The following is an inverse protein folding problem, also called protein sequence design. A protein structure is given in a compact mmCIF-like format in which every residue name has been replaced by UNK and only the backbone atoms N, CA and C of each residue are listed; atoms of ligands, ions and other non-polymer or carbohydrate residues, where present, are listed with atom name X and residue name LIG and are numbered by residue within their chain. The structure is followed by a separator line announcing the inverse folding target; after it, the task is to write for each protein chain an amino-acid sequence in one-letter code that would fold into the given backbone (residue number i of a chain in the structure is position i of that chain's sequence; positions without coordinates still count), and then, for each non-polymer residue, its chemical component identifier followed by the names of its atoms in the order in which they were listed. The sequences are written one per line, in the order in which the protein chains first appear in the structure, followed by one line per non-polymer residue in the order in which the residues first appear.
data_IF_961438589405
#
_entry.id   IF_961438589405
#
_cell.length_a   1.000
_cell.length_b   1.000
_cell.length_c   1.000
_cell.angle_alpha   90.00
_cell.angle_beta   90.00
_cell.angle_gamma   90.00
#
_symmetry.space_group_name_H-M   'P 1'
#
loop_
_entity.id
_entity.type
_entity.pdbx_description
1 polymer ?
#
# COMPACT_ATOMS: atom_id res chain seq x y z
N UNK A 1 6.56 46.89 14.78
CA UNK A 1 7.56 45.56 14.20
C UNK A 1 6.69 44.94 14.51
N UNK A 2 6.94 44.07 13.67
CA UNK A 2 6.55 42.99 13.07
C UNK A 2 7.00 41.78 13.61
N UNK A 3 6.38 41.27 14.82
CA UNK A 3 6.06 39.90 14.94
C UNK A 3 6.01 38.66 14.07
N UNK A 4 6.54 37.91 13.21
CA UNK A 4 6.45 36.71 12.18
C UNK A 4 5.52 36.17 12.99
N UNK A 5 4.08 35.72 12.91
CA UNK A 5 3.73 34.21 13.30
C UNK A 5 3.83 33.42 12.44
N UNK A 6 5.04 32.50 12.86
CA UNK A 6 5.53 31.67 12.04
C UNK A 6 4.48 30.60 12.56
N UNK A 7 3.57 30.40 11.55
CA UNK A 7 2.18 29.23 11.70
C UNK A 7 3.12 28.18 12.35
N UNK A 8 2.71 27.49 13.68
CA UNK A 8 3.47 26.39 14.23
C UNK A 8 2.88 25.21 13.38
N UNK A 9 3.58 24.62 12.58
CA UNK A 9 3.09 23.39 12.08
C UNK A 9 3.02 22.32 12.82
N UNK A 10 1.95 21.79 12.59
CA UNK A 10 1.49 20.60 13.38
C UNK A 10 2.83 19.59 13.90
N UNK A 11 2.85 19.30 15.08
CA UNK A 11 4.16 18.58 15.55
C UNK A 11 3.94 17.17 15.13
N UNK A 12 4.41 16.64 14.00
CA UNK A 12 4.24 15.08 13.53
C UNK A 12 5.02 14.46 14.82
N UNK A 13 3.93 13.34 14.97
CA UNK A 13 4.38 12.41 16.16
C UNK A 13 5.81 12.16 15.96
N UNK A 14 6.54 12.40 16.54
CA UNK A 14 8.25 11.74 16.18
C UNK A 14 7.84 10.06 16.84
N UNK A 15 6.87 9.55 15.78
CA UNK A 15 6.92 8.05 15.65
C UNK A 15 8.49 7.72 15.60
N UNK A 16 9.04 7.21 16.89
CA UNK A 16 10.29 6.63 16.63
C UNK A 16 10.50 5.67 15.47
N UNK A 17 11.52 6.06 14.45
CA UNK A 17 11.72 5.28 13.23
C UNK A 17 11.61 3.72 13.97
N UNK A 18 10.80 3.51 13.24
CA UNK A 18 10.46 1.34 13.01
C UNK A 18 11.22 1.14 12.05
N UNK A 19 11.85 0.23 11.99
CA UNK A 19 12.79 -0.41 11.27
C UNK A 19 11.46 -1.85 10.26
N UNK A 20 11.31 -1.58 8.84
CA UNK A 20 10.17 -1.91 8.36
C UNK A 20 9.40 -3.77 8.87
N UNK A 21 10.89 -4.18 8.72
CA UNK A 21 11.32 -5.39 9.59
C UNK A 21 10.11 -5.62 10.86
N UNK A 22 11.06 -4.70 11.96
CA UNK A 22 10.39 -4.37 13.00
C UNK A 22 8.55 -4.33 12.95
N UNK A 23 7.84 -3.43 11.91
CA UNK A 23 6.79 -3.68 11.59
C UNK A 23 6.26 -4.60 11.42
N UNK A 24 6.51 -5.58 10.34
CA UNK A 24 6.28 -6.96 9.72
C UNK A 24 5.98 -7.29 10.71
N UNK A 25 7.10 -7.89 11.61
CA UNK A 25 7.15 -8.79 12.45
C UNK A 25 5.83 -8.00 13.68
N UNK A 26 5.61 -7.02 13.92
CA UNK A 26 4.19 -7.12 14.96
C UNK A 26 3.14 -7.20 14.34
N UNK A 27 3.20 -7.11 13.01
CA UNK A 27 1.71 -7.38 12.69
C UNK A 27 1.57 -8.62 11.82
N UNK A 28 2.41 -9.76 12.32
CA UNK A 28 2.23 -11.46 12.04
C UNK A 28 3.01 -11.13 10.28
N UNK A 29 3.08 -10.40 9.53
CA UNK A 29 3.72 -10.43 8.25
C UNK A 29 4.75 -10.91 7.50
N UNK A 30 4.88 -12.37 7.20
CA UNK A 30 6.08 -12.81 6.46
C UNK A 30 6.26 -12.27 5.02
N UNK A 31 7.32 -12.85 4.73
CA UNK A 31 7.68 -12.31 3.32
C UNK A 31 7.28 -13.17 2.51
N UNK A 32 6.61 -12.68 1.06
CA UNK A 32 6.46 -13.27 0.09
C UNK A 32 7.41 -14.92 -0.66
N UNK A 33 7.69 -15.63 -0.09
CA UNK A 33 8.63 -16.62 -1.12
C UNK A 33 8.53 -17.29 -2.27
N UNK A 34 7.09 -17.15 -2.39
CA UNK A 34 6.41 -17.47 -3.85
C UNK A 34 5.35 -16.61 -4.21
N UNK A 35 4.63 -17.02 -6.05
CA UNK A 35 3.50 -16.02 -6.41
C UNK A 35 2.70 -17.35 -5.36
N UNK A 36 2.43 -18.50 -5.14
CA UNK A 36 1.63 -19.58 -4.70
C UNK A 36 1.01 -18.95 -3.12
N UNK A 37 1.94 -17.71 -2.58
CA UNK A 37 1.67 -17.16 -1.21
C UNK A 37 0.57 -16.42 -0.95
N UNK A 38 0.58 -15.67 -2.63
CA UNK A 38 -0.18 -15.03 -2.83
C UNK A 38 -1.68 -15.64 -3.27
N UNK A 39 -2.03 -16.70 -3.66
CA UNK A 39 -3.15 -17.31 -4.32
C UNK A 39 -3.98 -17.31 -2.80
N UNK A 40 -5.16 -16.87 -2.58
CA UNK A 40 -6.26 -16.74 -1.62
C UNK A 40 -7.13 -16.97 -2.09
N UNK A 41 -7.77 -18.11 -1.58
CA UNK A 41 -9.14 -18.78 -1.72
C UNK A 41 -10.17 -17.73 -1.68
N UNK A 42 -11.35 -17.87 -2.48
CA UNK A 42 -12.35 -16.76 -2.73
C UNK A 42 -12.01 -15.43 -2.46
N UNK A 43 -10.74 -15.36 -3.22
CA UNK A 43 -10.15 -13.93 -3.52
C UNK A 43 -10.89 -12.70 -4.42
N UNK A 44 -11.77 -13.37 -5.43
CA UNK A 44 -12.64 -12.97 -6.53
C UNK A 44 -13.98 -13.75 -5.49
N UNK A 45 -15.07 -13.08 -6.13
CA UNK A 45 -16.48 -14.16 -5.77
C UNK A 45 -17.14 -14.36 -6.73
N UNK A 46 -16.89 -14.15 -8.00
CA UNK A 46 -16.65 -14.97 -9.46
C UNK A 46 -15.93 -14.73 -10.43
N UNK A 47 -16.25 -15.18 -11.70
CA UNK A 47 -14.90 -15.39 -12.73
C UNK A 47 -15.21 -14.03 -13.57
N UNK A 48 -16.39 -13.26 -13.71
CA UNK A 48 -16.24 -12.00 -13.83
C UNK A 48 -16.25 -10.91 -13.38
N UNK A 49 -16.06 -11.22 -11.99
CA UNK A 49 -15.24 -10.28 -11.14
C UNK A 49 -13.22 -10.41 -11.16
N UNK A 50 -13.22 -11.32 -11.56
CA UNK A 50 -11.59 -11.51 -11.88
C UNK A 50 -11.32 -10.77 -14.01
N UNK A 51 -12.63 -11.23 -14.55
CA UNK A 51 -12.14 -10.56 -16.07
C UNK A 51 -12.38 -8.97 -15.89
N UNK A 52 -13.18 -8.52 -14.74
CA UNK A 52 -13.24 -7.12 -14.93
C UNK A 52 -11.94 -6.16 -14.42
N UNK A 53 -11.38 -6.59 -13.59
CA UNK A 53 -10.24 -6.57 -12.50
C UNK A 53 -9.03 -6.61 -13.70
N UNK A 54 -8.87 -7.92 -14.16
CA UNK A 54 -7.95 -7.82 -15.55
C UNK A 54 -7.93 -6.58 -16.37
N UNK A 55 -9.38 -6.49 -17.08
CA UNK A 55 -9.49 -5.48 -18.47
C UNK A 55 -9.02 -4.10 -17.08
N UNK A 56 -9.61 -3.64 -16.52
CA UNK A 56 -8.93 -2.75 -15.51
C UNK A 56 -7.39 -2.45 -15.36
N UNK A 57 -6.67 -3.40 -15.03
CA UNK A 57 -5.32 -3.40 -14.91
C UNK A 57 -4.58 -3.37 -16.21
N UNK A 58 -5.26 -4.03 -16.90
CA UNK A 58 -4.70 -4.13 -18.38
C UNK A 58 -4.60 -2.06 -19.12
N UNK A 59 -5.80 -1.94 -19.05
CA UNK A 59 -6.09 -0.28 -19.12
C UNK A 59 -5.15 0.60 -18.30
N UNK A 60 -5.09 0.24 -17.65
CA UNK A 60 -4.11 1.33 -16.09
C UNK A 60 -2.81 1.14 -16.58
N UNK A 61 -1.96 -0.31 -17.29
CA UNK A 61 -1.14 -0.30 -17.43
C UNK A 61 -0.58 0.70 -18.54
N UNK A 62 -1.49 -0.07 -19.62
CA UNK A 62 -1.47 1.06 -20.91
C UNK A 62 -1.50 2.44 -20.84
N UNK A 63 -1.88 2.86 -19.76
CA UNK A 63 -2.06 4.49 -19.93
C UNK A 63 -0.90 4.90 -19.16
N UNK A 64 -0.15 4.08 -18.54
CA UNK A 64 1.24 4.48 -17.93
C UNK A 64 2.52 4.43 -19.16
N UNK A 65 2.30 4.06 -20.23
CA UNK A 65 2.98 3.71 -21.51
C UNK A 65 3.11 4.03 -22.76
N UNK A 66 1.76 5.39 -22.57
CA UNK A 66 1.51 6.19 -23.54
C UNK A 66 1.71 7.78 -23.20
#
# INVERSE_FOLDING_TARGET
MTSSNAERMPEWPTAEHVPAEELARRQGIQPIASVDDLARPDLFESDEELDEFLADLYTSRRAGAA
#
